data_IF_022634819017
#
_entry.id   IF_022634819017
#
_cell.length_a   1.000
_cell.length_b   1.000
_cell.length_c   1.000
_cell.angle_alpha   90.00
_cell.angle_beta   90.00
_cell.angle_gamma   90.00
#
_symmetry.space_group_name_H-M   'P 1'
#
loop_
_entity.id
_entity.type
_entity.pdbx_description
1 polymer ?
#
# COMPACT_ATOMS: atom_id res chain seq x y z
N UNK A 1 11.58 13.52 44.54
CA UNK A 1 12.94 13.50 45.26
C UNK A 1 12.48 14.16 46.56
N UNK A 2 13.44 13.54 47.70
CA UNK A 2 13.67 14.06 48.72
C UNK A 2 14.63 14.85 48.72
N UNK A 3 14.25 16.22 49.16
CA UNK A 3 15.56 17.04 49.63
C UNK A 3 16.26 17.33 50.69
N UNK A 4 17.08 16.73 50.40
CA UNK A 4 18.14 17.11 52.05
C UNK A 4 18.86 18.16 51.76
N UNK A 5 18.64 19.06 53.65
CA UNK A 5 19.30 19.85 53.60
C UNK A 5 20.52 19.97 54.43
N UNK A 6 21.67 19.75 54.33
CA UNK A 6 22.66 19.36 55.11
C UNK A 6 23.33 20.36 55.85
N UNK A 7 23.09 21.81 55.17
CA UNK A 7 24.21 22.76 56.04
C UNK A 7 23.29 23.93 56.40
N UNK A 8 23.40 23.36 57.80
CA UNK A 8 22.16 23.51 58.93
C UNK A 8 23.61 24.13 59.86
N UNK A 9 23.31 25.33 60.54
CA UNK A 9 23.76 25.94 61.73
C UNK A 9 23.70 25.05 62.86
N UNK A 10 25.25 24.26 63.32
CA UNK A 10 25.05 23.69 64.25
C UNK A 10 25.57 22.44 63.58
N UNK A 11 25.88 22.27 62.27
CA UNK A 11 26.22 21.00 61.78
C UNK A 11 25.01 19.72 61.36
N UNK A 12 25.25 19.46 60.45
CA UNK A 12 24.30 17.81 60.26
C UNK A 12 24.69 16.59 60.74
N UNK A 13 23.81 15.93 61.68
CA UNK A 13 24.04 14.34 62.07
C UNK A 13 24.20 13.59 60.83
N UNK A 14 25.80 13.33 60.16
CA UNK A 14 25.97 12.28 59.35
C UNK A 14 25.95 10.83 59.86
N UNK A 15 24.86 10.25 59.61
CA UNK A 15 24.42 9.20 59.96
C UNK A 15 24.10 7.55 59.15
N UNK A 16 24.24 6.18 59.39
CA UNK A 16 24.10 5.54 58.63
C UNK A 16 22.81 5.52 57.83
N UNK A 17 21.67 5.87 58.24
CA UNK A 17 20.05 6.15 58.24
C UNK A 17 20.41 7.38 56.80
N UNK A 18 20.86 8.49 56.47
CA UNK A 18 21.09 9.38 56.01
C UNK A 18 21.50 9.04 54.55
N UNK A 19 22.72 8.35 54.90
CA UNK A 19 23.07 7.60 53.52
C UNK A 19 22.24 6.57 52.57
N UNK A 20 21.58 5.67 54.11
CA UNK A 20 20.49 4.55 53.34
C UNK A 20 19.25 5.41 52.52
N UNK A 21 18.28 6.67 52.95
CA UNK A 21 17.95 7.71 52.14
C UNK A 21 18.31 7.85 51.25
N UNK A 22 19.72 8.78 50.91
CA UNK A 22 20.27 8.98 50.39
C UNK A 22 20.68 7.84 48.71
N UNK A 23 20.51 6.53 48.94
CA UNK A 23 20.78 5.67 48.49
C UNK A 23 19.37 5.37 47.34
N UNK A 24 18.41 5.06 48.51
CA UNK A 24 17.34 4.99 47.62
C UNK A 24 16.40 6.69 46.99
N UNK A 25 17.67 7.50 46.91
CA UNK A 25 16.85 8.96 46.02
C UNK A 25 17.57 8.43 44.91
N UNK A 26 18.64 8.10 44.66
CA UNK A 26 19.17 7.97 43.44
C UNK A 26 19.16 6.53 42.79
N UNK A 27 18.18 5.91 43.59
CA UNK A 27 17.43 4.43 43.26
C UNK A 27 16.59 4.59 41.74
N UNK A 28 15.72 5.71 41.92
CA UNK A 28 14.86 6.34 41.12
C UNK A 28 15.27 6.34 39.79
N UNK A 29 16.39 6.64 39.44
CA UNK A 29 16.98 7.34 38.25
C UNK A 29 16.86 5.56 37.28
N UNK A 30 16.99 4.48 37.90
CA UNK A 30 16.92 3.39 37.43
C UNK A 30 15.26 3.25 36.50
N UNK A 31 14.48 3.90 36.50
CA UNK A 31 13.33 3.86 36.38
C UNK A 31 13.46 4.50 34.92
N UNK A 32 14.31 5.40 34.56
CA UNK A 32 14.68 5.87 33.14
C UNK A 32 14.67 5.36 32.37
N UNK A 33 15.49 4.21 32.56
CA UNK A 33 16.04 2.64 31.73
C UNK A 33 14.39 2.14 31.50
N UNK A 34 13.34 2.39 31.95
CA UNK A 34 12.24 1.65 31.58
C UNK A 34 11.90 2.46 30.29
N UNK A 35 12.42 3.41 30.01
CA UNK A 35 11.87 4.39 28.62
C UNK A 35 12.65 3.86 27.68
N UNK A 36 13.36 3.19 27.46
CA UNK A 36 14.18 2.22 26.65
C UNK A 36 13.39 0.93 26.73
N UNK A 37 13.06 0.47 27.92
CA UNK A 37 12.04 -1.12 27.67
C UNK A 37 13.14 -1.71 28.20
N UNK A 38 12.93 -3.13 28.80
CA UNK A 38 13.75 -4.06 29.49
C UNK A 38 14.28 -4.78 28.13
N UNK A 39 15.75 -5.51 28.99
CA UNK A 39 16.70 -5.83 28.06
C UNK A 39 17.96 -5.31 26.54
N UNK A 40 17.79 -4.03 27.20
CA UNK A 40 18.71 -2.89 25.81
C UNK A 40 19.56 -2.62 26.01
N UNK A 41 20.43 -2.15 25.04
CA UNK A 41 21.71 -1.78 25.29
C UNK A 41 21.73 0.13 25.24
N UNK A 42 22.09 0.78 26.32
CA UNK A 42 21.92 2.12 26.47
C UNK A 42 22.80 2.76 25.89
N UNK A 43 24.29 2.19 25.89
CA UNK A 43 25.33 2.73 25.58
C UNK A 43 26.24 1.95 25.76
N UNK A 44 27.83 2.29 24.67
CA UNK A 44 28.71 1.12 24.28
C UNK A 44 28.15 -0.19 23.67
N UNK A 45 28.65 -1.30 24.07
CA UNK A 45 28.75 -2.86 23.89
C UNK A 45 28.98 -2.38 22.07
N UNK A 46 29.58 -1.85 21.60
CA UNK A 46 30.35 -1.99 20.67
C UNK A 46 30.85 -3.43 19.78
N UNK A 47 30.70 -4.10 19.11
CA UNK A 47 31.14 -4.98 18.45
C UNK A 47 32.10 -4.68 17.66
N UNK A 48 33.73 -5.45 17.75
CA UNK A 48 34.79 -5.16 17.00
C UNK A 48 35.31 -6.73 16.61
N UNK A 49 35.53 -7.22 15.54
CA UNK A 49 35.29 -8.49 15.32
C UNK A 49 34.67 -9.86 16.41
N UNK A 50 35.61 -10.29 16.88
CA UNK A 50 35.13 -10.94 17.82
C UNK A 50 34.79 -10.42 19.43
N UNK A 51 34.91 -9.25 19.49
CA UNK A 51 34.74 -8.77 21.20
C UNK A 51 33.44 -7.82 21.14
N UNK A 52 33.15 -7.51 22.20
CA UNK A 52 31.76 -6.71 22.74
C UNK A 52 32.38 -5.63 23.44
N UNK A 53 32.95 -4.24 23.62
CA UNK A 53 33.67 -3.35 23.98
C UNK A 53 32.62 -3.18 25.43
N UNK A 54 32.90 -2.65 26.73
CA UNK A 54 32.06 -2.10 28.08
C UNK A 54 30.89 -1.11 27.31
N UNK A 55 29.85 -1.26 27.96
CA UNK A 55 28.70 -0.44 27.70
C UNK A 55 27.80 -0.21 29.26
N UNK A 56 26.34 0.49 29.20
CA UNK A 56 25.68 -0.03 29.63
C UNK A 56 23.98 -0.67 29.29
N UNK A 57 23.70 -1.36 29.95
CA UNK A 57 22.29 -2.43 29.90
C UNK A 57 21.62 -1.65 30.77
N UNK A 58 20.02 -2.03 30.33
CA UNK A 58 19.37 -1.84 31.23
C UNK A 58 18.18 -3.12 31.33
N UNK A 59 17.84 -3.95 32.67
CA UNK A 59 17.58 -5.40 32.51
C UNK A 59 16.99 -5.06 33.97
N UNK A 60 15.92 -6.29 34.05
CA UNK A 60 14.92 -6.27 35.20
C UNK A 60 14.77 -5.23 36.30
N UNK A 61 14.47 -3.96 35.51
CA UNK A 61 14.35 -3.29 36.42
C UNK A 61 15.62 -2.09 36.75
N UNK A 62 16.65 -2.97 36.25
CA UNK A 62 17.76 -1.66 36.51
C UNK A 62 18.70 -1.70 35.82
N UNK A 63 19.25 -0.59 35.75
CA UNK A 63 20.86 -0.31 34.75
C UNK A 63 22.38 -0.81 35.20
N UNK A 64 22.44 -1.36 34.59
CA UNK A 64 23.85 -1.99 35.10
C UNK A 64 25.17 -1.67 33.68
N UNK A 65 26.14 -1.48 34.48
CA UNK A 65 27.77 -0.95 33.71
C UNK A 65 27.49 -2.89 33.01
N UNK A 66 27.68 -2.94 32.17
CA UNK A 66 28.08 -3.87 31.10
C UNK A 66 29.63 -4.35 30.88
N UNK A 67 30.36 -5.08 31.40
CA UNK A 67 31.75 -5.44 31.26
C UNK A 67 31.93 -6.27 30.11
N UNK A 68 32.08 -5.57 28.61
CA UNK A 68 32.60 -6.70 27.95
C UNK A 68 33.79 -7.49 27.88
N UNK A 69 34.05 -7.88 26.18
CA UNK A 69 34.80 -9.20 26.12
C UNK A 69 34.54 -9.90 24.86
N UNK A 70 34.98 -11.59 24.89
CA UNK A 70 34.45 -12.40 24.00
C UNK A 70 33.40 -12.21 23.84
N UNK A 71 32.43 -12.17 22.90
CA UNK A 71 31.09 -12.32 22.33
C UNK A 71 30.71 -13.68 23.03
N UNK A 72 29.74 -14.22 23.67
CA UNK A 72 28.97 -15.28 23.67
C UNK A 72 27.40 -15.12 23.44
N UNK A 73 27.26 -16.21 23.58
CA UNK A 73 25.34 -16.27 23.93
C UNK A 73 24.86 -15.82 24.95
N UNK A 74 25.23 -15.81 25.80
CA UNK A 74 24.73 -15.38 27.20
C UNK A 74 25.19 -14.46 27.87
N UNK A 75 24.67 -13.65 28.83
CA UNK A 75 24.86 -12.52 29.50
C UNK A 75 24.48 -13.30 30.93
N UNK A 76 25.32 -12.89 31.82
CA UNK A 76 24.53 -12.66 33.15
C UNK A 76 24.71 -11.34 34.36
N UNK A 77 24.08 -10.74 35.48
CA UNK A 77 24.41 -10.25 36.26
C UNK A 77 25.42 -10.84 37.51
N UNK A 78 26.40 -10.60 37.57
CA UNK A 78 27.61 -10.84 38.60
C UNK A 78 27.38 -9.82 39.86
N UNK A 79 27.15 -10.67 40.79
CA UNK A 79 27.10 -9.48 42.06
C UNK A 79 28.45 -10.31 42.77
N UNK A 80 29.34 -9.38 43.20
CA UNK A 80 30.51 -9.37 44.00
C UNK A 80 30.56 -8.52 45.71
N UNK A 81 30.53 -9.24 46.63
CA UNK A 81 30.83 -9.03 48.13
C UNK A 81 31.39 -8.46 48.23
N UNK A 82 31.85 -7.11 49.01
CA UNK A 82 33.00 -6.90 49.68
C UNK A 82 33.12 -6.52 50.97
N UNK A 83 33.44 -7.15 51.81
CA UNK A 83 33.66 -7.43 53.07
C UNK A 83 34.13 -6.49 54.21
N UNK A 84 34.46 -5.82 55.18
CA UNK A 84 35.28 -5.28 55.78
C UNK A 84 34.79 -6.06 57.29
N UNK A 85 35.85 -5.46 58.06
CA UNK A 85 35.71 -5.69 59.40
C UNK A 85 35.61 -4.54 60.26
N UNK A 86 34.35 -4.61 61.33
CA UNK A 86 34.01 -3.56 62.07
C UNK A 86 34.50 -3.75 63.54
N UNK A 87 34.40 -2.58 64.69
CA UNK A 87 35.49 -1.93 65.37
C UNK A 87 35.31 -3.13 66.32
N UNK A 88 34.28 -4.21 66.54
CA UNK A 88 33.31 -5.12 67.35
C UNK A 88 34.27 -6.39 67.28
N UNK A 89 35.37 -6.65 66.12
CA UNK A 89 36.01 -7.52 65.49
C UNK A 89 35.31 -8.35 64.03
N UNK A 90 33.69 -8.23 63.58
CA UNK A 90 32.72 -8.39 63.15
C UNK A 90 33.41 -8.63 61.40
N UNK A 91 33.16 -9.52 60.83
CA UNK A 91 33.67 -9.30 59.30
C UNK A 91 31.54 -9.17 58.86
N UNK A 92 31.73 -8.02 58.21
CA UNK A 92 30.10 -7.68 57.57
C UNK A 92 30.42 -7.21 55.73
N UNK A 93 29.60 -7.83 55.40
CA UNK A 93 29.28 -7.21 53.95
C UNK A 93 28.88 -6.15 53.52
N UNK A 94 29.73 -5.17 52.86
CA UNK A 94 29.20 -3.82 53.32
C UNK A 94 29.14 -2.86 51.51
N UNK A 95 29.46 -3.47 50.58
CA UNK A 95 29.01 -3.35 49.67
C UNK A 95 28.97 -4.69 48.43
N UNK A 96 28.04 -4.64 47.92
CA UNK A 96 27.59 -5.36 46.69
C UNK A 96 27.83 -4.74 44.84
N UNK A 97 28.36 -4.89 44.40
CA UNK A 97 29.16 -4.43 43.13
C UNK A 97 28.57 -5.74 42.54
N UNK A 98 27.32 -5.19 41.12
CA UNK A 98 26.98 -5.50 40.37
C UNK A 98 26.97 -4.88 38.89
N UNK A 99 27.65 -6.21 37.82
CA UNK A 99 27.56 -5.88 36.29
C UNK A 99 26.83 -6.78 35.74
N UNK A 100 26.60 -6.65 34.58
CA UNK A 100 26.41 -7.97 33.35
C UNK A 100 27.72 -7.79 32.60
N UNK A 101 28.07 -9.18 32.33
CA UNK A 101 28.86 -9.29 31.64
C UNK A 101 28.79 -10.95 30.48
N UNK A 102 29.31 -11.46 29.48
CA UNK A 102 28.82 -12.33 29.61
C UNK A 102 29.29 -13.81 30.11
N UNK A 103 28.40 -14.75 30.21
CA UNK A 103 28.69 -15.77 31.31
C UNK A 103 27.11 -16.76 30.82
N UNK A 104 27.96 -18.10 31.19
CA UNK A 104 26.89 -19.32 31.34
C UNK A 104 26.71 -19.87 32.44
N UNK A 105 25.48 -20.36 32.51
CA UNK A 105 24.99 -20.87 33.74
C UNK A 105 23.30 -20.57 33.84
N UNK A 106 23.09 -21.07 35.35
CA UNK A 106 21.33 -20.33 36.08
C UNK A 106 22.02 -19.14 36.34
N UNK A 107 20.52 -18.42 35.54
CA UNK A 107 20.03 -16.85 35.73
C UNK A 107 20.70 -16.52 34.03
N UNK A 108 21.45 -17.05 32.66
CA UNK A 108 21.91 -16.19 32.05
C UNK A 108 20.92 -16.01 30.81
N UNK A 109 20.84 -15.21 30.49
CA UNK A 109 20.04 -14.57 29.31
C UNK A 109 20.70 -14.56 27.99
N UNK A 110 20.22 -14.74 27.19
CA UNK A 110 20.58 -14.57 25.49
C UNK A 110 20.89 -12.85 25.24
N UNK A 111 22.20 -13.21 24.94
CA UNK A 111 22.62 -12.03 24.36
C UNK A 111 21.82 -11.38 23.17
N UNK A 112 20.97 -12.11 22.44
CA UNK A 112 20.41 -12.15 21.20
C UNK A 112 19.16 -11.15 21.35
N UNK A 113 18.55 -11.39 22.99
CA UNK A 113 17.58 -10.91 23.47
C UNK A 113 17.73 -8.91 23.52
N UNK A 114 19.21 -8.93 23.45
CA UNK A 114 19.23 -7.30 24.00
C UNK A 114 19.01 -6.51 22.67
N UNK A 115 18.52 -5.40 22.52
CA UNK A 115 18.19 -4.71 21.49
C UNK A 115 18.99 -3.22 21.79
N UNK A 116 19.48 -2.64 20.90
CA UNK A 116 20.25 -1.45 20.76
C UNK A 116 18.91 -0.18 20.12
N UNK A 117 18.47 1.09 20.90
CA UNK A 117 17.87 1.95 20.54
C UNK A 117 18.00 2.74 19.77
N UNK A 118 17.72 3.56 18.47
CA UNK A 118 18.08 4.01 17.80
C UNK A 118 18.15 5.58 18.81
N UNK A 119 18.63 6.53 18.97
CA UNK A 119 18.58 8.26 19.51
C UNK A 119 17.23 8.74 19.25
N UNK A 120 16.78 9.38 20.20
CA UNK A 120 15.65 9.97 19.87
C UNK A 120 15.91 11.25 19.02
N UNK A 121 17.13 11.61 18.74
CA UNK A 121 17.71 12.54 17.84
C UNK A 121 17.35 11.89 16.50
N UNK A 122 17.36 10.70 16.07
CA UNK A 122 17.65 9.77 15.06
C UNK A 122 16.16 9.74 14.57
N UNK A 123 15.45 9.05 16.00
CA UNK A 123 13.95 8.50 16.01
C UNK A 123 13.02 10.09 15.25
N UNK A 124 13.11 11.01 15.76
CA UNK A 124 12.54 12.35 15.43
C UNK A 124 12.80 12.96 14.12
N UNK A 125 14.39 12.61 13.58
CA UNK A 125 14.76 12.88 12.36
C UNK A 125 13.68 12.02 10.96
N UNK A 126 13.42 11.03 11.15
CA UNK A 126 12.37 10.08 10.45
C UNK A 126 10.69 9.99 10.77
N UNK A 127 10.44 10.96 11.75
CA UNK A 127 9.22 11.52 11.66
C UNK A 127 8.69 12.98 10.76
N UNK A 128 7.93 13.08 9.95
CA UNK A 128 7.24 13.61 9.32
C UNK A 128 6.42 14.65 9.47
N UNK A 129 6.48 15.76 9.40
CA UNK A 129 5.56 16.73 10.06
C UNK A 129 4.24 16.77 9.82
N UNK A 130 3.03 16.71 10.96
CA UNK A 130 1.74 16.39 11.34
C UNK A 130 1.36 17.13 9.53
N UNK A 131 -0.25 15.72 8.88
CA UNK A 131 -0.45 16.59 8.09
C UNK A 131 0.64 16.34 6.60
N UNK A 132 1.30 15.89 6.38
CA UNK A 132 1.86 15.73 5.46
C UNK A 132 2.34 14.29 4.71
N UNK A 133 2.58 13.04 5.47
CA UNK A 133 2.24 12.12 5.30
C UNK A 133 1.25 10.97 5.51
N UNK A 134 -0.06 11.00 4.58
CA UNK A 134 -0.86 9.67 4.15
C UNK A 134 -0.22 8.29 4.62
N UNK A 135 -1.04 7.26 5.03
CA UNK A 135 -1.00 6.03 5.42
C UNK A 135 -1.64 5.30 5.09
N UNK A 136 -1.11 4.26 4.86
CA UNK A 136 -2.43 3.07 3.85
C UNK A 136 -2.71 2.50 5.17
N UNK A 137 -4.18 2.24 5.91
CA UNK A 137 -5.17 1.78 6.58
C UNK A 137 -6.04 0.54 6.18
N UNK A 138 -5.61 -0.28 6.47
CA UNK A 138 -7.08 -1.86 6.71
C UNK A 138 -7.63 -2.44 7.40
N UNK A 139 -7.63 -1.05 8.73
CA UNK A 139 -8.61 -1.67 9.94
C UNK A 139 -10.00 -0.58 9.91
N UNK A 140 -10.69 -1.27 11.17
CA UNK A 140 -12.38 -0.73 10.56
C UNK A 140 -12.09 0.95 10.55
N UNK A 141 -12.58 1.82 9.52
CA UNK A 141 -12.79 3.07 9.37
C UNK A 141 -13.85 3.93 10.56
N UNK A 142 -14.39 2.82 11.07
CA UNK A 142 -15.22 3.53 12.90
C UNK A 142 -13.97 3.41 13.84
N UNK A 143 -13.01 2.82 13.91
CA UNK A 143 -11.72 2.97 14.86
C UNK A 143 -10.53 3.07 14.33
N UNK A 144 -10.46 4.42 13.52
CA UNK A 144 -9.16 5.19 13.18
C UNK A 144 -8.72 5.83 14.34
N UNK A 145 -7.55 5.88 14.76
CA UNK A 145 -6.64 5.46 16.23
C UNK A 145 -6.78 7.36 16.72
N UNK A 146 -6.92 7.36 17.56
CA UNK A 146 -6.86 9.19 18.20
C UNK A 146 -5.35 10.00 17.42
N UNK A 147 -5.81 11.08 16.90
CA UNK A 147 -4.79 12.00 15.95
C UNK A 147 -4.61 12.00 15.01
N UNK A 148 -5.23 10.53 14.29
CA UNK A 148 -5.51 10.44 12.95
C UNK A 148 -6.77 10.49 12.52
N UNK A 149 -6.78 10.42 11.26
CA UNK A 149 -8.43 11.03 10.46
C UNK A 149 -7.93 11.11 8.73
N UNK A 150 -9.29 10.20 8.65
CA UNK A 150 -9.56 9.82 6.95
C UNK A 150 -8.88 11.21 6.33
N UNK A 151 -8.26 10.78 4.67
CA UNK A 151 -7.64 11.87 3.82
C UNK A 151 -9.13 12.28 2.86
N UNK A 152 -9.80 13.32 3.73
CA UNK A 152 -11.05 13.35 3.00
C UNK A 152 -11.48 14.63 2.88
N UNK A 153 -10.68 15.46 2.68
CA UNK A 153 -10.61 16.96 2.29
C UNK A 153 -10.78 17.60 3.78
N UNK A 154 -11.34 17.27 4.39
CA UNK A 154 -11.47 17.66 5.87
C UNK A 154 -10.43 18.39 6.27
N UNK A 155 -10.28 19.10 7.31
CA UNK A 155 -8.82 20.10 8.35
C UNK A 155 -7.68 20.02 7.63
N UNK A 156 -7.82 20.39 6.20
CA UNK A 156 -6.82 20.87 5.53
C UNK A 156 -5.95 19.28 4.80
N UNK A 157 -6.84 18.08 5.01
CA UNK A 157 -6.21 16.79 4.38
C UNK A 157 -6.39 16.77 2.73
N UNK A 158 -6.12 16.11 2.15
CA UNK A 158 -5.87 16.04 1.01
C UNK A 158 -6.72 15.01 0.96
N UNK A 159 -8.29 15.07 -0.04
CA UNK A 159 -9.04 13.94 -0.41
C UNK A 159 -8.24 12.42 -1.45
N UNK A 160 -8.33 11.78 -0.35
CA UNK A 160 -7.96 10.51 -1.55
C UNK A 160 -8.97 9.54 -1.94
N UNK A 161 -10.04 9.78 -1.49
CA UNK A 161 -11.30 8.54 -1.63
C UNK A 161 -11.58 8.65 -3.02
N UNK A 162 -11.06 7.09 -3.05
CA UNK A 162 -11.73 6.53 -4.43
C UNK A 162 -10.03 6.90 -5.66
N UNK A 163 -9.68 7.74 -5.29
CA UNK A 163 -8.16 8.17 -5.93
C UNK A 163 -6.90 6.94 -6.17
N UNK A 164 -6.61 7.02 -7.19
CA UNK A 164 -5.23 6.28 -7.67
C UNK A 164 -3.70 7.16 -7.52
N UNK A 165 -3.20 6.52 -6.26
CA UNK A 165 -2.19 7.72 -6.08
C UNK A 165 -1.08 7.33 -7.27
N UNK A 166 -0.29 8.56 -8.20
CA UNK A 166 0.40 8.94 -9.02
C UNK A 166 1.55 9.42 -8.53
N UNK A 167 3.01 9.03 -8.81
CA UNK A 167 4.12 9.78 -8.18
C UNK A 167 4.27 11.37 -8.75
N UNK A 168 4.61 12.10 -8.22
CA UNK A 168 5.17 12.87 -8.47
C UNK A 168 6.53 13.54 -9.61
N UNK A 169 6.03 14.21 -10.79
CA UNK A 169 7.21 13.96 -11.24
C UNK A 169 7.23 16.37 -11.58
N UNK A 170 8.52 16.88 -11.69
CA UNK A 170 8.46 18.32 -11.67
C UNK A 170 8.81 18.41 -13.73
N UNK A 171 9.56 17.24 -14.68
CA UNK A 171 9.42 17.44 -15.52
C UNK A 171 7.50 16.91 -16.62
N UNK A 172 6.78 16.48 -15.39
CA UNK A 172 5.27 16.18 -16.27
C UNK A 172 4.31 17.19 -16.07
N UNK A 173 4.11 17.60 -16.49
CA UNK A 173 3.04 18.21 -16.74
C UNK A 173 1.43 18.30 -16.16
N UNK A 174 1.53 17.18 -16.00
CA UNK A 174 0.26 16.28 -15.13
C UNK A 174 0.37 15.93 -14.28
N UNK A 175 1.66 15.70 -13.61
CA UNK A 175 2.19 15.38 -12.24
C UNK A 175 2.89 16.15 -11.57
N UNK A 176 3.42 17.59 -11.89
CA UNK A 176 4.20 18.70 -11.50
C UNK A 176 3.39 19.23 -10.09
N UNK A 177 2.52 18.90 -9.93
CA UNK A 177 2.22 19.71 -8.94
C UNK A 177 1.39 18.71 -7.58
N UNK A 178 1.67 18.73 -6.55
CA UNK A 178 0.84 17.83 -5.69
C UNK A 178 -0.52 18.60 -5.12
N UNK A 179 -1.29 17.28 -5.74
CA UNK A 179 -3.11 17.76 -5.73
C UNK A 179 -3.98 17.40 -7.13
N UNK A 180 -3.13 17.57 -7.77
CA UNK A 180 -3.28 17.41 -9.30
C UNK A 180 -4.05 16.16 -9.39
N UNK A 181 -5.14 16.24 -10.31
CA UNK A 181 -6.11 14.86 -10.44
C UNK A 181 -6.64 14.33 -11.86
N UNK A 182 -6.42 13.34 -12.17
CA UNK A 182 -7.53 13.05 -13.51
C UNK A 182 -7.89 11.64 -13.50
N UNK A 183 -7.65 11.10 -14.54
CA UNK A 183 -7.84 9.74 -15.30
C UNK A 183 -9.38 9.99 -15.14
N UNK A 184 -10.19 8.72 -15.67
CA UNK A 184 -11.57 8.02 -15.43
C UNK A 184 -11.56 6.65 -15.25
N UNK A 185 -13.06 6.23 -14.52
CA UNK A 185 -12.88 5.18 -14.12
C UNK A 185 -13.07 4.46 -15.40
N UNK A 186 -14.31 4.99 -16.04
CA UNK A 186 -14.69 4.46 -17.25
C UNK A 186 -14.96 5.29 -18.67
N UNK A 187 -14.16 4.80 -19.48
CA UNK A 187 -13.85 5.36 -20.94
C UNK A 187 -15.08 5.04 -22.12
N UNK A 188 -16.00 5.37 -22.90
CA UNK A 188 -16.20 5.84 -23.65
C UNK A 188 -15.63 6.14 -25.46
N UNK A 189 -15.77 4.98 -25.63
CA UNK A 189 -14.93 5.49 -27.08
C UNK A 189 -15.57 6.33 -28.09
N UNK A 190 -14.74 7.31 -28.77
CA UNK A 190 -15.43 8.46 -29.36
C UNK A 190 -15.07 8.16 -31.19
N UNK A 191 -15.44 8.50 -32.05
CA UNK A 191 -15.37 7.94 -33.13
C UNK A 191 -13.77 8.35 -33.57
N UNK A 192 -13.34 9.20 -33.17
CA UNK A 192 -11.75 9.74 -33.45
C UNK A 192 -11.06 8.02 -32.97
N UNK A 193 -11.19 7.50 -31.96
CA UNK A 193 -10.74 6.43 -31.38
C UNK A 193 -11.12 4.68 -32.11
N UNK A 194 -11.84 5.11 -33.03
CA UNK A 194 -12.05 3.71 -33.79
C UNK A 194 -10.53 3.43 -35.21
N UNK A 195 -10.56 2.51 -35.09
CA UNK A 195 -9.12 2.14 -36.48
C UNK A 195 -10.16 2.67 -37.66
N UNK A 196 -9.51 3.02 -38.39
CA UNK A 196 -10.05 3.15 -40.07
C UNK A 196 -10.38 1.54 -40.24
N UNK A 197 -11.92 1.75 -40.82
CA UNK A 197 -12.18 0.58 -41.54
C UNK A 197 -12.93 0.95 -42.50
N UNK A 198 -13.40 -0.07 -43.57
CA UNK A 198 -14.20 -0.27 -44.46
C UNK A 198 -15.14 -1.27 -44.93
N UNK A 199 -16.42 -0.67 -45.07
CA UNK A 199 -17.34 -2.00 -45.57
C UNK A 199 -17.40 -2.21 -46.98
N UNK A 200 -17.37 -3.34 -47.62
CA UNK A 200 -17.74 -3.79 -49.22
C UNK A 200 -18.93 -4.67 -49.34
N UNK A 201 -19.26 -4.10 -50.04
CA UNK A 201 -20.78 -4.97 -50.90
C UNK A 201 -21.50 -4.90 -51.95
N UNK A 202 -21.59 -5.74 -52.45
CA UNK A 202 -22.47 -5.91 -53.96
C UNK A 202 -23.79 -6.11 -54.05
N UNK A 203 -24.49 -5.07 -54.69
CA UNK A 203 -25.90 -6.06 -55.23
C UNK A 203 -25.84 -6.67 -56.53
N UNK A 204 -26.64 -7.06 -57.09
CA UNK A 204 -26.75 -8.02 -58.22
C UNK A 204 -26.78 -7.02 -59.43
N UNK A 205 -26.49 -7.64 -60.49
CA UNK A 205 -26.03 -6.58 -61.72
C UNK A 205 -27.41 -6.20 -61.96
N UNK A 206 -27.27 -4.46 -61.91
CA UNK A 206 -28.13 -3.53 -62.19
C UNK A 206 -28.44 -3.93 -63.73
N UNK A 207 -29.26 -3.44 -64.40
CA UNK A 207 -29.67 -4.00 -66.03
C UNK A 207 -31.30 -3.44 -66.44
N UNK A 208 -31.35 -3.23 -67.46
CA UNK A 208 -32.43 -3.84 -68.39
C UNK A 208 -32.27 -4.97 -68.40
N UNK A 209 -33.41 -5.60 -67.72
CA UNK A 209 -33.39 -7.38 -68.15
C UNK A 209 -34.64 -7.55 -68.66
N UNK A 210 -34.73 -8.58 -69.34
CA UNK A 210 -36.27 -9.56 -69.96
C UNK A 210 -36.28 -10.95 -69.56
N UNK A 211 -37.45 -11.38 -69.17
CA UNK A 211 -37.81 -12.39 -69.06
C UNK A 211 -38.45 -13.82 -70.51
N UNK A 212 -37.78 -14.53 -70.42
CA UNK A 212 -38.57 -15.81 -71.59
C UNK A 212 -39.56 -16.52 -70.89
N UNK A 213 -40.46 -16.85 -71.92
CA UNK A 213 -41.44 -17.52 -71.43
C UNK A 213 -41.99 -18.30 -72.41
N UNK A 214 -42.74 -19.59 -72.79
CA UNK A 214 -43.22 -19.95 -73.24
C UNK A 214 -44.73 -19.47 -73.62
N UNK A 215 -45.08 -19.09 -74.66
CA UNK A 215 -46.24 -18.79 -75.42
C UNK A 215 -46.93 -19.77 -76.82
N UNK A 216 -47.91 -20.56 -77.03
CA UNK A 216 -48.63 -21.29 -77.71
C UNK A 216 -48.43 -20.13 -79.27
N UNK A 217 -48.06 -20.62 -79.97
CA UNK A 217 -48.69 -19.66 -81.33
C UNK A 217 -49.74 -20.29 -81.94
N UNK A 218 -50.53 -19.40 -82.49
CA UNK A 218 -51.78 -19.77 -82.44
C UNK A 218 -51.61 -18.96 -84.41
N UNK A 219 -51.93 -20.09 -85.27
CA UNK A 219 -51.87 -19.51 -86.85
C UNK A 219 -53.46 -18.45 -86.95
N UNK A 220 -53.14 -17.65 -87.60
CA UNK A 220 -54.11 -17.18 -88.29
C UNK A 220 -55.01 -17.90 -89.07
N UNK A 221 -55.89 -18.12 -89.00
CA UNK A 221 -57.37 -18.15 -89.75
C UNK A 221 -56.47 -18.84 -91.87
N UNK A 222 -56.95 -20.01 -91.51
CA UNK A 222 -56.53 -20.24 -93.24
C UNK A 222 -57.81 -20.72 -93.65
N UNK A 223 -58.90 -19.61 -95.08
CA UNK A 223 -59.78 -19.83 -94.94
C UNK A 223 -59.99 -20.64 -96.09
N UNK A 224 -60.82 -22.25 -95.89
CA UNK A 224 -61.08 -22.86 -96.93
C UNK A 224 -62.58 -22.46 -96.60
N UNK A 225 -63.31 -22.65 -97.75
CA UNK A 225 -64.75 -21.67 -98.48
C UNK A 225 -65.87 -22.92 -98.00
N UNK A 226 -65.70 -23.52 -96.75
CA UNK A 226 -66.79 -23.57 -96.17
C UNK A 226 -66.46 -24.07 -94.69
N UNK A 227 -65.56 -23.97 -93.65
CA UNK A 227 -65.35 -23.73 -92.29
C UNK A 227 -64.17 -22.88 -91.79
N UNK A 228 -64.33 -22.58 -90.45
CA UNK A 228 -63.56 -21.76 -89.94
C UNK A 228 -63.19 -22.63 -88.81
N UNK A 229 -61.84 -23.34 -89.03
CA UNK A 229 -61.16 -24.23 -88.03
C UNK A 229 -59.93 -23.74 -87.55
N UNK A 230 -59.95 -23.29 -86.05
CA UNK A 230 -58.16 -22.99 -85.85
C UNK A 230 -57.47 -23.96 -85.02
N UNK A 231 -56.32 -24.30 -86.36
CA UNK A 231 -55.57 -24.84 -86.02
C UNK A 231 -54.47 -24.43 -85.18
N UNK A 232 -54.54 -25.16 -83.88
CA UNK A 232 -53.64 -25.11 -83.12
C UNK A 232 -52.72 -25.57 -83.77
N UNK A 233 -51.02 -25.43 -83.74
CA UNK A 233 -50.18 -26.02 -84.25
C UNK A 233 -49.16 -25.75 -83.21
N UNK A 234 -49.07 -26.99 -81.96
CA UNK A 234 -48.40 -26.20 -80.80
C UNK A 234 -47.21 -27.19 -80.84
N UNK A 235 -46.64 -25.71 -81.65
CA UNK A 235 -45.54 -25.91 -81.33
C UNK A 235 -44.82 -24.47 -80.32
N UNK A 236 -44.06 -25.03 -79.24
CA UNK A 236 -43.33 -23.95 -77.81
C UNK A 236 -42.79 -22.95 -78.64
N UNK A 237 -43.30 -21.35 -78.78
CA UNK A 237 -42.85 -20.47 -79.27
C UNK A 237 -41.75 -19.93 -77.98
N UNK A 238 -40.96 -19.59 -77.67
CA UNK A 238 -40.00 -18.47 -76.99
C UNK A 238 -40.54 -17.43 -76.92
N UNK A 239 -41.14 -16.42 -76.24
CA UNK A 239 -41.12 -15.15 -76.20
C UNK A 239 -40.16 -14.38 -75.08
N UNK A 240 -40.13 -13.00 -75.57
CA UNK A 240 -39.35 -12.42 -74.29
C UNK A 240 -40.47 -11.31 -74.55
N UNK A 241 -40.08 -10.85 -72.81
CA UNK A 241 -40.90 -9.49 -72.20
C UNK A 241 -39.90 -8.17 -73.01
N UNK A 242 -41.17 -7.36 -72.74
CA UNK A 242 -40.05 -5.49 -73.25
C UNK A 242 -39.41 -5.51 -71.78
N UNK A 243 -38.49 -4.71 -72.15
CA UNK A 243 -37.25 -4.85 -70.47
C UNK A 243 -37.79 -4.03 -70.06
N UNK A 244 -37.74 -4.46 -68.59
CA UNK A 244 -37.86 -3.44 -67.24
C UNK A 244 -37.64 -1.98 -67.32
N UNK A 245 -36.27 -1.80 -67.68
CA UNK A 245 -35.43 -0.76 -68.37
C UNK A 245 -34.79 -0.60 -66.96
N UNK A 246 -33.59 0.69 -67.01
CA UNK A 246 -32.97 0.75 -66.14
C UNK A 246 -33.49 0.97 -64.62
N UNK A 247 -33.39 0.12 -63.17
CA UNK A 247 -33.39 0.67 -61.85
C UNK A 247 -32.28 0.02 -61.11
N UNK A 248 -32.45 0.71 -60.34
CA UNK A 248 -31.29 0.70 -58.56
C UNK A 248 -31.86 -0.51 -57.67
N UNK A 249 -30.68 -0.97 -57.14
CA UNK A 249 -30.35 -1.62 -55.94
C UNK A 249 -30.13 -0.57 -55.00
N UNK A 250 -30.92 -0.66 -53.41
CA UNK A 250 -29.97 0.19 -52.62
C UNK A 250 -29.15 -1.20 -51.57
N UNK A 251 -28.04 -1.01 -51.06
CA UNK A 251 -27.54 -1.42 -49.93
C UNK A 251 -27.86 -0.69 -48.98
N UNK A 252 -28.29 -0.86 -48.03
CA UNK A 252 -27.66 -0.28 -46.53
C UNK A 252 -27.62 -0.80 -45.57
N UNK A 253 -26.47 -0.55 -44.77
CA UNK A 253 -25.94 -1.29 -43.11
C UNK A 253 -26.94 -0.71 -42.16
N UNK A 254 -26.95 -1.06 -41.20
CA UNK A 254 -27.17 -0.46 -39.80
C UNK A 254 -26.45 -0.32 -38.96
N UNK A 255 -26.21 1.07 -38.14
CA UNK A 255 -25.23 0.95 -36.92
C UNK A 255 -25.25 0.30 -35.78
N UNK A 256 -23.90 -0.09 -35.51
CA UNK A 256 -23.49 -0.75 -34.41
C UNK A 256 -22.80 -0.66 -33.59
N UNK A 257 -23.27 -1.23 -32.15
CA UNK A 257 -22.70 -0.13 -31.22
C UNK A 257 -23.24 0.35 -29.94
N UNK A 258 -23.20 -0.04 -28.60
CA UNK A 258 -24.17 0.81 -28.14
C UNK A 258 -23.68 2.10 -27.03
N UNK A 259 -22.35 2.91 -27.46
CA UNK A 259 -22.09 3.84 -26.74
C UNK A 259 -21.86 3.69 -25.13
N UNK A 260 -21.44 2.46 -24.84
CA UNK A 260 -21.51 2.20 -23.85
C UNK A 260 -19.74 2.67 -23.24
N UNK A 261 -19.62 2.76 -21.92
CA UNK A 261 -18.02 2.65 -21.24
C UNK A 261 -17.48 1.30 -21.10
N UNK A 262 -16.34 1.20 -21.13
CA UNK A 262 -15.96 0.47 -20.19
C UNK A 262 -14.71 0.72 -19.34
N UNK A 263 -14.84 -0.37 -18.46
CA UNK A 263 -13.74 0.09 -17.26
C UNK A 263 -12.69 0.27 -17.44
N UNK A 264 -11.97 1.09 -16.92
CA UNK A 264 -10.64 1.57 -17.24
C UNK A 264 -9.18 1.23 -15.93
N UNK A 265 -10.09 0.69 -15.30
CA UNK A 265 -8.89 0.69 -13.87
C UNK A 265 -8.57 -1.00 -14.10
N UNK A 266 -7.16 -0.81 -13.43
CA UNK A 266 -6.76 -2.09 -13.77
C UNK A 266 -7.42 -3.02 -12.06
N UNK A 267 -6.71 -4.44 -12.00
CA UNK A 267 -7.18 -5.09 -10.79
C UNK A 267 -6.98 -3.73 -9.68
N UNK A 268 -8.10 -3.35 -8.59
CA UNK A 268 -7.75 -3.47 -7.21
C UNK A 268 -7.88 -3.53 -5.88
N UNK A 269 -7.33 -3.44 -5.13
CA UNK A 269 -7.52 -3.69 -3.13
C UNK A 269 -8.24 -2.29 -3.05
N UNK A 270 -9.05 -2.51 -2.14
CA UNK A 270 -9.70 -1.05 -1.34
C UNK A 270 -9.15 -0.99 -0.34
N UNK A 271 -8.07 -0.08 -0.02
CA UNK A 271 -7.84 0.43 1.37
C UNK A 271 -8.04 1.85 1.78
N UNK A 272 -7.73 2.64 2.84
CA UNK A 272 -8.05 3.91 3.24
C UNK A 272 -6.53 4.45 3.71
N UNK A 273 -7.10 5.70 3.25
CA UNK A 273 -5.95 6.59 3.21
C UNK A 273 -6.20 7.28 4.64
N UNK A 274 -5.39 7.36 5.81
CA UNK A 274 -5.05 8.08 7.15
C UNK A 274 -3.93 9.33 7.13
N UNK A 275 -4.08 10.00 7.95
CA UNK A 275 -3.12 10.89 8.15
C UNK A 275 -2.86 11.70 9.84
N UNK A 276 -2.07 11.69 10.12
CA UNK A 276 -1.99 12.08 11.78
C UNK A 276 -2.37 13.29 11.75
N UNK A 277 -2.93 14.30 12.20
CA UNK A 277 -2.72 15.51 12.37
C UNK A 277 -2.86 16.33 13.79
N UNK A 278 -2.63 15.82 14.70
CA UNK A 278 -3.20 16.61 16.27
C UNK A 278 -3.61 15.32 17.29
#
# INVERSE_FOLDING_TARGET
>A
MNIFDFLQTGGFPFETDTLHEMQAAYNIFNAFGALAGDKTIISGCAVTGSTVSDGVVYLNGEVFNFVGGNEQATVRIIETPTSKVFEDGSTKEVLKKRHVTFASGVGAINWSEFTRLDSLKNINSRILPPGTNPQLYSGAIANIPTGWQLCDGTNNTPDLRGQFIVGYNPNDTDYNAIGKTGGEKEVTLTEQQMPSHSHTGSTSTNGAHTHTHQRLKVATKGESKNDAYYRVHGSDETGTTSSAGNHSHTLSTNNTGGGQGHENRPPFYTLAYIIYTG
#
